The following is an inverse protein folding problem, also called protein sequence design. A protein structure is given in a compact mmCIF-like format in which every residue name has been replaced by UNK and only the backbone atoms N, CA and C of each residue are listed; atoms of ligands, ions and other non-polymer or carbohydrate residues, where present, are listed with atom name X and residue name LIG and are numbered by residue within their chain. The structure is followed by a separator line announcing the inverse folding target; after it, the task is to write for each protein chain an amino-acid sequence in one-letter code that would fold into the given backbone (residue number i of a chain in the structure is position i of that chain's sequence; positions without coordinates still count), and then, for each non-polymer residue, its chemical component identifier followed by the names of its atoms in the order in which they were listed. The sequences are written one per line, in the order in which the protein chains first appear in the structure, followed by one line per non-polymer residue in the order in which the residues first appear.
data_IF_110745042262
#
_entry.id   IF_110745042262
#
_cell.length_a   1.000
_cell.length_b   1.000
_cell.length_c   1.000
_cell.angle_alpha   90.00
_cell.angle_beta   90.00
_cell.angle_gamma   90.00
#
_symmetry.space_group_name_H-M   'P 1'
#
loop_
_entity.id
_entity.type
_entity.pdbx_description
1 polymer ?
2 non-polymer ?
3 non-polymer ?
4 water ?
#
# COMPACT_ATOMS: atom_id res chain seq x y z
N UNK A 1 7.27 -10.44 18.33
CA UNK A 1 6.20 -9.54 17.85
C UNK A 1 6.86 -8.39 17.08
N UNK A 2 6.35 -8.07 15.89
CA UNK A 2 6.86 -6.93 15.09
C UNK A 2 5.86 -5.81 15.17
N UNK A 3 6.33 -4.58 15.18
CA UNK A 3 5.49 -3.39 15.20
C UNK A 3 6.00 -2.38 14.17
N UNK A 4 5.11 -1.88 13.32
CA UNK A 4 5.48 -0.82 12.40
C UNK A 4 4.66 0.43 12.70
N UNK A 5 5.33 1.56 12.84
CA UNK A 5 4.72 2.82 13.22
C UNK A 5 5.07 3.83 12.14
N UNK A 6 4.12 4.69 11.79
CA UNK A 6 4.34 5.57 10.66
C UNK A 6 3.38 6.73 10.69
N UNK A 7 3.89 7.89 10.26
CA UNK A 7 3.16 9.14 10.38
C UNK A 7 2.06 9.29 9.35
N UNK A 8 0.92 9.77 9.85
CA UNK A 8 -0.27 10.00 9.04
C UNK A 8 -0.26 11.33 8.29
N UNK A 9 -0.40 11.26 6.97
CA UNK A 9 -0.71 12.46 6.21
C UNK A 9 0.42 13.48 6.35
N UNK A 10 1.58 12.97 6.75
CA UNK A 10 2.80 13.77 6.85
C UNK A 10 3.09 14.54 5.55
N UNK A 11 2.86 13.93 4.39
CA UNK A 11 3.10 14.62 3.14
C UNK A 11 2.29 15.89 2.95
N UNK A 12 1.08 15.95 3.49
CA UNK A 12 0.24 17.11 3.22
C UNK A 12 0.81 18.39 3.85
N UNK A 13 1.37 18.31 5.06
CA UNK A 13 1.91 19.50 5.70
C UNK A 13 3.26 19.88 5.08
N UNK A 14 4.00 18.89 4.57
CA UNK A 14 5.27 19.14 3.88
C UNK A 14 5.01 19.82 2.54
N UNK A 15 4.12 19.22 1.76
CA UNK A 15 3.74 19.81 0.48
C UNK A 15 3.14 21.19 0.67
N UNK A 16 2.31 21.37 1.71
CA UNK A 16 1.75 22.70 1.96
C UNK A 16 2.87 23.73 2.12
N UNK A 17 3.98 23.33 2.72
CA UNK A 17 5.08 24.25 2.98
C UNK A 17 5.84 24.59 1.71
N UNK A 18 6.01 23.64 0.81
CA UNK A 18 6.61 23.95 -0.48
C UNK A 18 5.78 24.99 -1.22
N UNK A 19 4.48 24.78 -1.30
CA UNK A 19 3.60 25.52 -2.19
C UNK A 19 3.35 26.90 -1.66
N UNK A 20 3.43 27.06 -0.35
CA UNK A 20 3.33 28.41 0.19
C UNK A 20 4.71 29.09 0.42
N UNK A 21 5.79 28.50 -0.09
CA UNK A 21 7.13 29.04 0.07
C UNK A 21 7.48 29.31 1.53
N UNK A 22 7.20 28.33 2.37
CA UNK A 22 7.39 28.44 3.80
C UNK A 22 8.49 27.50 4.24
N UNK A 23 9.73 27.83 3.88
CA UNK A 23 10.85 26.94 4.18
C UNK A 23 11.06 26.71 5.69
N UNK A 24 10.78 27.70 6.54
CA UNK A 24 11.03 27.53 7.96
C UNK A 24 10.10 26.50 8.56
N UNK A 25 8.81 26.58 8.09
CA UNK A 25 7.78 25.60 8.49
C UNK A 25 8.17 24.26 7.87
N UNK A 26 8.69 24.24 6.67
CA UNK A 26 9.17 22.98 6.11
C UNK A 26 10.32 22.42 6.95
N UNK A 27 11.28 23.27 7.34
CA UNK A 27 12.37 22.74 8.15
C UNK A 27 11.89 22.28 9.52
N UNK A 28 10.98 23.03 10.17
CA UNK A 28 10.48 22.63 11.49
C UNK A 28 9.81 21.26 11.45
N UNK A 29 8.99 20.99 10.44
CA UNK A 29 8.27 19.72 10.39
C UNK A 29 9.23 18.59 10.07
N UNK A 30 10.25 18.86 9.26
CA UNK A 30 11.23 17.82 9.00
C UNK A 30 11.97 17.41 10.25
N UNK A 31 12.49 18.38 11.03
CA UNK A 31 13.18 18.03 12.26
C UNK A 31 12.19 17.55 13.31
N UNK A 32 10.95 18.04 13.29
CA UNK A 32 9.97 17.53 14.24
C UNK A 32 9.63 16.06 13.99
N UNK A 33 9.48 15.66 12.72
CA UNK A 33 9.36 14.24 12.42
C UNK A 33 10.56 13.47 12.94
N UNK A 34 11.75 13.99 12.59
CA UNK A 34 13.06 13.42 13.01
C UNK A 34 13.05 13.18 14.52
N UNK A 35 12.63 14.19 15.27
CA UNK A 35 12.67 14.13 16.74
C UNK A 35 11.55 13.26 17.33
N UNK A 36 10.41 13.13 16.66
CA UNK A 36 9.31 12.38 17.24
C UNK A 36 9.58 10.89 17.07
N UNK A 37 10.05 10.49 15.88
CA UNK A 37 10.48 9.10 15.71
C UNK A 37 11.62 8.78 16.67
N UNK A 38 12.37 9.80 17.08
CA UNK A 38 13.40 9.61 18.10
C UNK A 38 12.75 9.29 19.43
N UNK A 39 11.75 10.10 19.82
CA UNK A 39 10.99 9.80 21.03
C UNK A 39 10.38 8.42 21.00
N UNK A 40 9.79 8.04 19.86
CA UNK A 40 9.17 6.74 19.74
C UNK A 40 10.21 5.65 19.85
N UNK A 41 11.35 5.81 19.19
CA UNK A 41 12.37 4.76 19.23
C UNK A 41 12.91 4.56 20.63
N UNK A 42 12.96 5.62 21.43
CA UNK A 42 13.48 5.50 22.79
C UNK A 42 12.45 4.85 23.73
N UNK A 43 11.17 5.25 23.64
CA UNK A 43 10.16 4.58 24.46
C UNK A 43 10.15 3.09 24.17
N UNK A 44 10.40 2.71 22.93
CA UNK A 44 10.34 1.30 22.59
C UNK A 44 11.53 0.56 23.18
N UNK A 45 12.71 1.20 23.14
CA UNK A 45 13.88 0.56 23.73
C UNK A 45 13.72 0.35 25.21
N UNK A 46 13.14 1.33 25.90
CA UNK A 46 12.93 1.20 27.32
C UNK A 46 11.99 0.07 27.67
N UNK A 47 11.19 -0.41 26.71
CA UNK A 47 10.28 -1.54 26.97
C UNK A 47 10.75 -2.82 26.30
N UNK A 48 12.04 -2.92 26.05
CA UNK A 48 12.60 -4.18 25.62
C UNK A 48 12.49 -4.47 24.14
N UNK A 49 12.31 -3.43 23.31
CA UNK A 49 12.27 -3.58 21.86
C UNK A 49 13.66 -3.42 21.23
N UNK A 50 13.83 -4.01 20.05
CA UNK A 50 15.03 -3.84 19.21
C UNK A 50 14.60 -3.04 17.97
N UNK A 51 15.13 -1.82 17.78
CA UNK A 51 14.73 -0.94 16.64
C UNK A 51 15.29 -1.52 15.34
N UNK A 52 14.46 -1.64 14.30
CA UNK A 52 14.84 -2.10 12.97
C UNK A 52 15.14 -0.92 12.04
N UNK A 53 14.28 0.09 12.09
CA UNK A 53 14.68 1.40 11.58
C UNK A 53 13.87 2.48 12.32
N UNK A 54 14.50 3.64 12.45
CA UNK A 54 13.87 4.84 12.99
C UNK A 54 14.36 5.92 12.01
N UNK A 55 13.60 6.18 10.95
CA UNK A 55 14.00 7.13 9.90
C UNK A 55 12.76 7.69 9.23
N UNK A 56 12.89 8.80 8.52
CA UNK A 56 11.75 9.47 7.86
C UNK A 56 10.72 9.80 8.94
N UNK A 57 9.50 9.33 8.82
CA UNK A 57 8.42 9.53 9.83
C UNK A 57 7.93 8.19 10.41
N UNK A 58 8.71 7.11 10.29
CA UNK A 58 8.38 5.80 10.76
C UNK A 58 9.40 5.21 11.74
N UNK A 59 8.97 4.12 12.38
CA UNK A 59 9.79 3.28 13.27
C UNK A 59 9.24 1.86 13.22
N UNK A 60 10.09 0.89 12.93
CA UNK A 60 9.79 -0.52 12.93
C UNK A 60 10.70 -1.13 13.95
N UNK A 61 10.16 -2.09 14.71
CA UNK A 61 10.85 -2.66 15.86
C UNK A 61 10.21 -4.01 16.15
N UNK A 62 10.85 -4.76 17.04
CA UNK A 62 10.43 -6.11 17.42
C UNK A 62 10.80 -6.35 18.87
N UNK A 63 10.07 -7.21 19.58
CA UNK A 63 10.32 -7.43 21.02
C UNK A 63 10.18 -8.88 21.33
N UNK A 64 11.31 -9.53 21.62
CA UNK A 64 11.28 -10.96 22.02
C UNK A 64 10.93 -11.00 23.51
N UNK A 65 10.46 -9.87 24.05
CA UNK A 65 10.06 -9.80 25.48
C UNK A 65 8.54 -9.58 25.49
N UNK A 66 7.98 -9.38 26.68
CA UNK A 66 6.47 -9.23 26.65
C UNK A 66 6.25 -7.70 26.70
N UNK A 67 5.02 -7.30 26.40
CA UNK A 67 4.81 -5.84 26.28
C UNK A 67 3.34 -5.44 26.47
N UNK A 68 3.06 -4.42 27.28
CA UNK A 68 1.69 -3.87 27.38
C UNK A 68 1.56 -2.97 26.15
N UNK A 69 0.74 -3.37 25.19
CA UNK A 69 0.53 -2.67 23.90
C UNK A 69 -0.51 -1.57 23.98
N UNK A 70 -1.47 -1.60 24.97
CA UNK A 70 -2.25 -0.35 25.08
C UNK A 70 -1.39 0.75 25.68
N UNK A 71 -0.49 0.39 26.58
CA UNK A 71 0.47 1.38 27.04
C UNK A 71 1.29 1.91 25.90
N UNK A 72 1.92 1.00 25.16
CA UNK A 72 2.85 1.45 24.14
C UNK A 72 2.14 2.37 23.18
N UNK A 73 0.97 1.95 22.69
CA UNK A 73 0.33 2.79 21.68
C UNK A 73 -0.28 4.05 22.29
N UNK A 74 -0.75 3.97 23.52
CA UNK A 74 -1.24 5.17 24.20
C UNK A 74 -0.14 6.22 24.27
N UNK A 75 1.10 5.90 24.32
CA UNK A 75 2.26 6.85 24.36
C UNK A 75 2.68 7.26 22.94
N UNK A 76 2.56 6.33 21.97
CA UNK A 76 2.72 6.76 20.57
C UNK A 76 1.65 7.80 20.24
N UNK A 77 0.41 7.54 20.63
CA UNK A 77 -0.65 8.52 20.42
C UNK A 77 -0.30 9.89 20.99
N UNK A 78 0.47 9.93 22.07
CA UNK A 78 0.71 11.16 22.82
C UNK A 78 1.87 11.97 22.27
N UNK A 79 2.61 11.49 21.29
CA UNK A 79 3.60 12.34 20.61
C UNK A 79 2.99 13.04 19.39
N UNK A 80 1.69 12.88 19.18
CA UNK A 80 1.02 13.69 18.17
C UNK A 80 1.31 15.17 18.38
N UNK A 81 1.37 15.90 17.28
CA UNK A 81 1.62 17.33 17.33
C UNK A 81 0.90 17.98 16.16
N UNK A 82 0.39 19.13 16.27
CA UNK A 82 -0.18 19.90 15.14
C UNK A 82 -0.85 19.04 14.07
N UNK A 83 -1.86 18.19 14.49
CA UNK A 83 -2.70 17.50 13.50
C UNK A 83 -1.96 16.42 12.74
N UNK A 84 -0.86 15.91 13.26
CA UNK A 84 -0.16 14.79 12.66
C UNK A 84 -0.21 13.66 13.68
N UNK A 85 -0.97 12.62 13.36
CA UNK A 85 -1.05 11.46 14.23
C UNK A 85 -0.13 10.39 13.69
N UNK A 86 -0.09 9.26 14.40
CA UNK A 86 0.62 8.04 14.01
C UNK A 86 -0.29 6.81 14.05
N UNK A 87 -0.15 5.97 13.05
CA UNK A 87 -0.80 4.67 12.99
C UNK A 87 0.22 3.60 13.30
N UNK A 88 -0.29 2.46 13.74
CA UNK A 88 0.58 1.35 13.99
C UNK A 88 -0.09 0.08 13.49
N UNK A 89 0.76 -0.85 13.06
CA UNK A 89 0.36 -2.22 12.86
C UNK A 89 1.26 -3.16 13.66
N UNK A 90 0.72 -4.31 14.03
CA UNK A 90 1.46 -5.32 14.76
C UNK A 90 1.19 -6.68 14.15
N UNK A 91 2.21 -7.53 14.14
CA UNK A 91 1.98 -8.88 13.69
C UNK A 91 3.09 -9.75 14.25
N UNK A 92 3.07 -11.03 13.87
CA UNK A 92 4.12 -11.94 14.31
C UNK A 92 5.35 -11.88 13.40
N UNK A 93 5.25 -11.30 12.22
CA UNK A 93 6.44 -11.05 11.43
C UNK A 93 6.32 -9.70 10.77
N UNK A 94 7.38 -9.33 10.06
CA UNK A 94 7.42 -8.03 9.41
C UNK A 94 6.28 -7.88 8.42
N UNK A 95 6.02 -8.91 7.63
CA UNK A 95 4.95 -8.79 6.66
C UNK A 95 3.62 -8.53 7.35
N UNK A 96 3.35 -9.26 8.42
CA UNK A 96 2.06 -9.11 9.10
C UNK A 96 1.92 -7.75 9.73
N UNK A 97 3.00 -7.23 10.33
CA UNK A 97 2.90 -5.89 10.91
C UNK A 97 2.64 -4.87 9.82
N UNK A 98 3.19 -5.11 8.64
CA UNK A 98 2.96 -4.24 7.50
C UNK A 98 1.48 -4.21 7.10
N UNK A 99 0.89 -5.38 6.82
CA UNK A 99 -0.53 -5.47 6.47
C UNK A 99 -1.35 -4.77 7.55
N UNK A 100 -1.11 -5.14 8.81
CA UNK A 100 -1.89 -4.52 9.87
C UNK A 100 -1.67 -3.02 9.89
N UNK A 101 -0.47 -2.56 9.53
CA UNK A 101 -0.25 -1.13 9.38
C UNK A 101 -1.11 -0.55 8.25
N UNK A 102 -1.18 -1.24 7.12
CA UNK A 102 -2.03 -0.71 6.04
C UNK A 102 -3.47 -0.63 6.53
N UNK A 103 -3.84 -1.59 7.35
CA UNK A 103 -5.20 -1.63 7.83
C UNK A 103 -5.54 -0.37 8.59
N UNK A 104 -4.61 0.07 9.46
CA UNK A 104 -4.82 1.28 10.24
C UNK A 104 -4.84 2.53 9.35
N UNK A 105 -3.87 2.63 8.45
CA UNK A 105 -3.82 3.74 7.48
C UNK A 105 -5.11 3.72 6.69
N UNK A 106 -5.75 2.55 6.61
CA UNK A 106 -6.94 2.34 5.81
C UNK A 106 -8.25 2.46 6.58
N UNK A 107 -8.25 2.79 7.87
CA UNK A 107 -9.46 2.68 8.65
C UNK A 107 -9.58 3.81 9.67
N UNK A 108 -9.18 5.03 9.32
CA UNK A 108 -9.30 6.21 10.19
C UNK A 108 -7.98 6.81 10.58
N UNK A 109 -6.91 6.02 10.61
CA UNK A 109 -5.56 6.47 11.04
C UNK A 109 -5.60 6.86 12.52
N UNK A 110 -4.48 7.27 13.12
CA UNK A 110 -4.43 7.56 14.58
C UNK A 110 -4.96 6.31 15.29
N UNK A 111 -4.54 5.14 14.84
CA UNK A 111 -5.11 3.89 15.39
C UNK A 111 -4.09 2.76 15.24
N UNK A 112 -4.30 1.66 15.97
CA UNK A 112 -3.47 0.47 15.93
C UNK A 112 -4.33 -0.72 15.48
N UNK A 113 -3.72 -1.59 14.72
CA UNK A 113 -4.33 -2.84 14.30
C UNK A 113 -3.37 -3.95 14.64
N UNK A 114 -3.91 -5.17 14.90
CA UNK A 114 -3.14 -6.36 15.18
C UNK A 114 -3.48 -7.42 14.13
N UNK A 115 -2.45 -7.95 13.47
CA UNK A 115 -2.71 -8.82 12.33
C UNK A 115 -3.60 -10.01 12.69
N UNK A 116 -3.32 -10.70 13.81
CA UNK A 116 -4.11 -11.89 14.14
C UNK A 116 -5.59 -11.54 14.25
N UNK A 117 -5.90 -10.34 14.76
CA UNK A 117 -7.28 -9.93 14.91
C UNK A 117 -7.97 -9.72 13.57
N UNK A 118 -7.24 -9.19 12.57
CA UNK A 118 -7.80 -8.96 11.24
C UNK A 118 -8.27 -10.27 10.62
N UNK A 119 -7.46 -11.32 10.73
CA UNK A 119 -7.81 -12.60 10.12
C UNK A 119 -9.10 -13.20 10.69
N UNK A 120 -9.47 -12.80 11.91
CA UNK A 120 -10.63 -13.34 12.64
C UNK A 120 -11.74 -12.29 12.83
N UNK B 1 -11.18 -18.37 -5.73
CA UNK B 1 -9.94 -17.62 -6.00
C UNK B 1 -10.29 -16.18 -6.39
N UNK B 2 -9.50 -15.21 -5.99
CA UNK B 2 -9.65 -13.81 -6.34
C UNK B 2 -8.36 -13.29 -6.95
N UNK B 3 -8.51 -12.33 -7.88
CA UNK B 3 -7.42 -11.71 -8.63
C UNK B 3 -7.59 -10.20 -8.69
N UNK B 4 -6.55 -9.47 -8.32
CA UNK B 4 -6.56 -8.02 -8.38
C UNK B 4 -5.44 -7.62 -9.33
N UNK B 5 -5.82 -6.84 -10.37
CA UNK B 5 -4.95 -6.40 -11.44
C UNK B 5 -5.03 -4.89 -11.50
N UNK B 6 -3.89 -4.22 -11.71
CA UNK B 6 -3.86 -2.78 -11.68
C UNK B 6 -2.66 -2.28 -12.47
N UNK B 7 -2.87 -1.15 -13.16
CA UNK B 7 -1.91 -0.65 -14.11
C UNK B 7 -0.72 -0.04 -13.40
N UNK B 8 0.46 -0.30 -13.97
CA UNK B 8 1.74 0.15 -13.44
C UNK B 8 2.05 1.61 -13.79
N UNK B 9 2.22 2.44 -12.75
CA UNK B 9 2.82 3.75 -12.96
C UNK B 9 1.97 4.64 -13.87
N UNK B 10 0.77 4.47 -14.02
CA UNK B 10 -0.13 5.24 -14.94
C UNK B 10 -0.21 6.69 -14.47
N UNK B 11 -0.16 6.89 -13.04
CA UNK B 11 -0.15 8.28 -12.63
C UNK B 11 1.02 9.05 -13.19
N UNK B 12 2.14 8.40 -13.45
CA UNK B 12 3.29 9.14 -13.96
C UNK B 12 2.98 9.74 -15.32
N UNK B 13 2.14 9.09 -16.13
CA UNK B 13 1.81 9.59 -17.47
C UNK B 13 0.64 10.57 -17.48
N UNK B 14 -0.20 10.57 -16.45
CA UNK B 14 -1.29 11.52 -16.33
C UNK B 14 -0.74 12.85 -15.86
N UNK B 15 0.10 12.81 -14.83
CA UNK B 15 0.74 14.02 -14.33
C UNK B 15 1.60 14.65 -15.41
N UNK B 16 2.33 13.84 -16.15
CA UNK B 16 3.19 14.38 -17.19
C UNK B 16 2.39 15.23 -18.16
N UNK B 17 1.18 14.79 -18.50
CA UNK B 17 0.35 15.52 -19.43
C UNK B 17 -0.27 16.75 -18.81
N UNK B 18 -0.56 16.73 -17.50
CA UNK B 18 -0.93 17.97 -16.85
C UNK B 18 0.20 18.98 -16.93
N UNK B 19 1.42 18.56 -16.62
CA UNK B 19 2.54 19.49 -16.49
C UNK B 19 3.02 19.99 -17.84
N UNK B 20 2.76 19.26 -18.92
CA UNK B 20 3.10 19.72 -20.25
C UNK B 20 1.94 20.37 -20.99
N UNK B 21 0.79 20.60 -20.35
CA UNK B 21 -0.35 21.24 -21.01
C UNK B 21 -0.74 20.48 -22.28
N UNK B 22 -0.81 19.15 -22.15
CA UNK B 22 -1.10 18.24 -23.24
C UNK B 22 -2.48 17.65 -23.00
N UNK B 23 -3.50 18.50 -23.15
CA UNK B 23 -4.84 18.05 -22.82
C UNK B 23 -5.23 16.86 -23.66
N UNK B 24 -4.74 16.78 -24.90
CA UNK B 24 -5.15 15.67 -25.76
C UNK B 24 -4.55 14.36 -25.28
N UNK B 25 -3.31 14.40 -24.76
CA UNK B 25 -2.70 13.18 -24.25
C UNK B 25 -3.35 12.73 -22.94
N UNK B 26 -3.68 13.66 -22.07
CA UNK B 26 -4.44 13.30 -20.89
C UNK B 26 -5.75 12.61 -21.27
N UNK B 27 -6.48 13.15 -22.25
CA UNK B 27 -7.73 12.47 -22.65
C UNK B 27 -7.41 11.12 -23.29
N UNK B 28 -6.39 11.08 -24.15
CA UNK B 28 -6.01 9.81 -24.76
C UNK B 28 -5.68 8.76 -23.70
N UNK B 29 -4.99 9.14 -22.62
CA UNK B 29 -4.55 8.15 -21.63
C UNK B 29 -5.72 7.68 -20.77
N UNK B 30 -6.62 8.61 -20.43
CA UNK B 30 -7.81 8.23 -19.68
C UNK B 30 -8.67 7.24 -20.47
N UNK B 31 -9.08 7.65 -21.67
CA UNK B 31 -10.01 6.85 -22.50
C UNK B 31 -9.40 5.47 -22.78
N UNK B 32 -8.10 5.40 -22.91
CA UNK B 32 -7.41 4.13 -23.23
C UNK B 32 -7.29 3.29 -21.95
N UNK B 33 -7.29 3.87 -20.76
CA UNK B 33 -7.26 3.10 -19.49
C UNK B 33 -8.63 2.43 -19.37
N UNK B 34 -9.73 3.13 -19.58
CA UNK B 34 -11.10 2.60 -19.61
C UNK B 34 -11.23 1.52 -20.67
N UNK B 35 -10.69 1.78 -21.87
CA UNK B 35 -10.84 0.77 -22.91
C UNK B 35 -10.02 -0.47 -22.61
N UNK B 36 -8.87 -0.30 -21.98
CA UNK B 36 -7.99 -1.43 -21.79
C UNK B 36 -8.49 -2.28 -20.63
N UNK B 37 -8.90 -1.66 -19.51
CA UNK B 37 -9.52 -2.43 -18.45
C UNK B 37 -10.79 -3.13 -18.96
N UNK B 38 -11.50 -2.51 -19.91
CA UNK B 38 -12.68 -3.16 -20.45
C UNK B 38 -12.30 -4.47 -21.12
N UNK B 39 -11.30 -4.38 -22.00
CA UNK B 39 -10.86 -5.54 -22.78
C UNK B 39 -10.37 -6.64 -21.85
N UNK B 40 -9.72 -6.27 -20.75
CA UNK B 40 -9.20 -7.25 -19.80
C UNK B 40 -10.35 -7.93 -19.06
N UNK B 41 -11.31 -7.14 -18.57
CA UNK B 41 -12.43 -7.73 -17.84
C UNK B 41 -13.22 -8.67 -18.72
N UNK B 42 -13.28 -8.36 -20.02
CA UNK B 42 -13.96 -9.29 -20.92
C UNK B 42 -13.13 -10.55 -21.14
N UNK B 43 -11.82 -10.44 -21.23
CA UNK B 43 -11.04 -11.66 -21.33
C UNK B 43 -11.24 -12.54 -20.09
N UNK B 44 -11.46 -11.97 -18.91
CA UNK B 44 -11.62 -12.77 -17.71
C UNK B 44 -12.99 -13.45 -17.68
N UNK B 45 -14.07 -12.74 -18.04
CA UNK B 45 -15.36 -13.42 -18.08
C UNK B 45 -15.29 -14.60 -19.04
N UNK B 46 -14.62 -14.42 -20.17
CA UNK B 46 -14.43 -15.45 -21.18
C UNK B 46 -13.54 -16.57 -20.69
N UNK B 47 -12.84 -16.37 -19.57
CA UNK B 47 -12.12 -17.44 -18.90
C UNK B 47 -12.79 -17.83 -17.57
N UNK B 48 -14.09 -17.57 -17.43
CA UNK B 48 -14.86 -18.06 -16.31
C UNK B 48 -14.73 -17.28 -15.01
N UNK B 49 -14.32 -16.03 -15.06
CA UNK B 49 -14.30 -15.19 -13.86
C UNK B 49 -15.65 -14.47 -13.72
N UNK B 50 -15.93 -14.00 -12.50
CA UNK B 50 -16.99 -13.05 -12.18
C UNK B 50 -16.30 -11.73 -11.85
N UNK B 51 -16.75 -10.62 -12.45
CA UNK B 51 -16.08 -9.32 -12.30
C UNK B 51 -16.54 -8.65 -11.01
N UNK B 52 -15.60 -8.16 -10.22
CA UNK B 52 -15.95 -7.39 -9.03
C UNK B 52 -15.97 -5.91 -9.31
N UNK B 53 -14.94 -5.40 -9.98
CA UNK B 53 -15.03 -4.08 -10.61
C UNK B 53 -14.02 -4.05 -11.74
N UNK B 54 -14.26 -3.11 -12.65
CA UNK B 54 -13.33 -2.80 -13.76
C UNK B 54 -13.48 -1.28 -13.89
N UNK B 55 -12.52 -0.50 -13.41
CA UNK B 55 -12.58 0.96 -13.42
C UNK B 55 -11.18 1.48 -13.07
N UNK B 56 -11.00 2.79 -13.25
CA UNK B 56 -9.75 3.50 -13.00
C UNK B 56 -8.71 2.82 -13.88
N UNK B 57 -7.65 2.23 -13.31
CA UNK B 57 -6.70 1.45 -14.13
C UNK B 57 -6.72 0.02 -13.62
N UNK B 58 -7.78 -0.41 -12.92
CA UNK B 58 -7.81 -1.73 -12.29
C UNK B 58 -8.95 -2.63 -12.72
N UNK B 59 -8.83 -3.92 -12.42
CA UNK B 59 -9.87 -4.92 -12.71
C UNK B 59 -9.70 -6.00 -11.62
N UNK B 60 -10.61 -6.07 -10.65
CA UNK B 60 -10.61 -7.13 -9.64
C UNK B 60 -11.70 -8.10 -10.04
N UNK B 61 -11.56 -9.41 -9.83
CA UNK B 61 -12.51 -10.45 -10.23
C UNK B 61 -12.20 -11.70 -9.42
N UNK B 62 -13.07 -12.71 -9.58
CA UNK B 62 -12.98 -13.95 -8.82
C UNK B 62 -13.43 -15.11 -9.71
N UNK B 63 -13.13 -16.34 -9.29
CA UNK B 63 -13.62 -17.54 -9.98
C UNK B 63 -13.48 -18.73 -9.02
N UNK B 64 -14.50 -19.58 -8.98
CA UNK B 64 -14.40 -20.89 -8.39
C UNK B 64 -13.98 -21.96 -9.41
N UNK B 65 -13.53 -21.56 -10.59
CA UNK B 65 -13.16 -22.53 -11.65
C UNK B 65 -11.65 -22.63 -11.71
N UNK B 66 -11.15 -23.80 -12.11
CA UNK B 66 -9.69 -23.99 -12.23
C UNK B 66 -9.21 -23.19 -13.45
N UNK B 67 -7.98 -22.68 -13.38
CA UNK B 67 -7.45 -21.85 -14.48
C UNK B 67 -5.92 -21.87 -14.45
N UNK B 68 -5.25 -21.86 -15.60
CA UNK B 68 -3.77 -21.70 -15.66
C UNK B 68 -3.63 -20.21 -15.46
N UNK B 69 -2.89 -19.75 -14.45
CA UNK B 69 -2.84 -18.33 -14.07
C UNK B 69 -1.76 -17.68 -14.91
N UNK B 70 -0.79 -18.45 -15.39
CA UNK B 70 0.16 -17.90 -16.35
C UNK B 70 -0.48 -17.79 -17.73
N UNK B 71 -1.48 -18.61 -17.99
CA UNK B 71 -2.24 -18.47 -19.25
C UNK B 71 -2.94 -17.14 -19.09
N UNK B 72 -3.79 -16.95 -18.09
CA UNK B 72 -4.54 -15.68 -18.01
C UNK B 72 -3.61 -14.47 -18.00
N UNK B 73 -2.57 -14.54 -17.15
CA UNK B 73 -1.70 -13.39 -17.00
C UNK B 73 -0.95 -13.10 -18.28
N UNK B 74 -0.64 -14.13 -19.08
CA UNK B 74 -0.02 -13.83 -20.38
C UNK B 74 -0.93 -13.01 -21.30
N UNK B 75 -2.25 -13.12 -21.13
CA UNK B 75 -3.18 -12.42 -22.00
C UNK B 75 -3.36 -11.03 -21.48
N UNK B 76 -3.22 -10.88 -20.17
CA UNK B 76 -3.29 -9.56 -19.55
C UNK B 76 -2.10 -8.74 -19.97
N UNK B 77 -0.91 -9.34 -19.94
CA UNK B 77 0.29 -8.67 -20.45
C UNK B 77 0.08 -8.20 -21.89
N UNK B 78 -0.83 -8.85 -22.62
CA UNK B 78 -0.97 -8.55 -24.04
C UNK B 78 -1.88 -7.34 -24.32
N UNK B 79 -2.61 -6.84 -23.32
CA UNK B 79 -3.31 -5.56 -23.46
C UNK B 79 -2.48 -4.38 -22.96
N UNK B 80 -1.25 -4.65 -22.51
CA UNK B 80 -0.30 -3.58 -22.23
C UNK B 80 -0.21 -2.64 -23.44
N UNK B 81 -0.01 -1.36 -23.16
CA UNK B 81 0.00 -0.39 -24.24
C UNK B 81 0.90 0.76 -23.84
N UNK B 82 1.65 1.25 -24.82
CA UNK B 82 2.48 2.45 -24.69
C UNK B 82 3.10 2.63 -23.31
N UNK B 83 3.88 1.64 -22.88
CA UNK B 83 4.73 1.78 -21.69
C UNK B 83 3.93 1.73 -20.38
N UNK B 84 2.76 1.11 -20.42
CA UNK B 84 1.94 0.80 -19.24
C UNK B 84 1.76 -0.70 -19.21
N UNK B 85 2.24 -1.33 -18.14
CA UNK B 85 2.03 -2.75 -17.90
C UNK B 85 0.95 -2.93 -16.84
N UNK B 86 0.67 -4.16 -16.53
CA UNK B 86 -0.24 -4.45 -15.43
C UNK B 86 0.43 -5.44 -14.51
N UNK B 87 0.23 -5.20 -13.22
CA UNK B 87 0.57 -6.13 -12.16
C UNK B 87 -0.72 -6.82 -11.68
N UNK B 88 -0.58 -8.02 -11.14
CA UNK B 88 -1.72 -8.76 -10.61
C UNK B 88 -1.32 -9.55 -9.37
N UNK B 89 -2.28 -9.74 -8.47
CA UNK B 89 -2.16 -10.75 -7.41
C UNK B 89 -3.33 -11.69 -7.30
N UNK B 90 -3.08 -12.89 -6.79
CA UNK B 90 -4.17 -13.82 -6.56
C UNK B 90 -4.06 -14.40 -5.16
N UNK B 91 -5.21 -14.74 -4.58
CA UNK B 91 -5.29 -15.41 -3.29
C UNK B 91 -6.66 -16.04 -3.15
N UNK B 92 -6.94 -16.61 -1.97
CA UNK B 92 -8.23 -17.26 -1.80
C UNK B 92 -9.38 -16.33 -1.42
N UNK B 93 -9.10 -15.14 -0.90
CA UNK B 93 -10.10 -14.10 -0.61
C UNK B 93 -9.56 -12.76 -1.11
N UNK B 94 -10.32 -11.70 -0.87
CA UNK B 94 -9.93 -10.38 -1.36
C UNK B 94 -8.64 -9.88 -0.73
N UNK B 95 -8.49 -10.06 0.58
CA UNK B 95 -7.31 -9.54 1.25
C UNK B 95 -6.03 -10.18 0.72
N UNK B 96 -6.06 -11.49 0.52
CA UNK B 96 -4.86 -12.19 0.08
C UNK B 96 -4.46 -11.75 -1.31
N UNK B 97 -5.45 -11.44 -2.15
CA UNK B 97 -5.16 -10.95 -3.50
C UNK B 97 -4.58 -9.54 -3.48
N UNK B 98 -5.07 -8.67 -2.62
CA UNK B 98 -4.51 -7.33 -2.49
C UNK B 98 -3.05 -7.42 -2.07
N UNK B 99 -2.78 -8.06 -0.95
CA UNK B 99 -1.40 -8.24 -0.53
C UNK B 99 -0.55 -8.73 -1.70
N UNK B 100 -0.99 -9.80 -2.35
CA UNK B 100 -0.21 -10.34 -3.48
C UNK B 100 -0.12 -9.32 -4.61
N UNK B 101 -1.14 -8.47 -4.77
CA UNK B 101 -1.00 -7.36 -5.69
C UNK B 101 0.10 -6.43 -5.23
N UNK B 102 0.14 -6.10 -3.95
CA UNK B 102 1.24 -5.26 -3.47
C UNK B 102 2.60 -5.92 -3.71
N UNK B 103 2.66 -7.23 -3.60
CA UNK B 103 3.93 -7.92 -3.79
C UNK B 103 4.48 -7.66 -5.17
N UNK B 104 3.61 -7.81 -6.19
CA UNK B 104 3.99 -7.60 -7.60
C UNK B 104 4.44 -6.15 -7.83
N UNK B 105 3.77 -5.20 -7.18
CA UNK B 105 4.05 -3.76 -7.36
C UNK B 105 5.37 -3.39 -6.66
N UNK B 106 5.83 -4.22 -5.71
CA UNK B 106 7.07 -3.98 -4.94
C UNK B 106 8.26 -4.76 -5.52
N UNK B 107 8.04 -5.64 -6.50
CA UNK B 107 9.10 -6.56 -6.97
C UNK B 107 9.28 -6.51 -8.49
N UNK B 108 9.12 -5.36 -9.13
CA UNK B 108 9.43 -5.19 -10.56
C UNK B 108 8.23 -4.87 -11.40
N UNK B 109 7.04 -5.15 -10.87
CA UNK B 109 5.79 -4.91 -11.60
C UNK B 109 5.76 -5.75 -12.89
N UNK B 110 4.77 -5.54 -13.73
CA UNK B 110 4.54 -6.34 -14.93
C UNK B 110 4.59 -7.83 -14.60
N UNK B 111 3.98 -8.19 -13.47
CA UNK B 111 4.07 -9.53 -12.92
C UNK B 111 2.86 -9.85 -12.08
N UNK B 112 2.74 -11.13 -11.78
CA UNK B 112 1.69 -11.73 -10.97
C UNK B 112 2.37 -12.45 -9.82
N UNK B 113 1.77 -12.35 -8.65
CA UNK B 113 2.20 -13.06 -7.47
C UNK B 113 1.00 -13.80 -6.90
N UNK B 114 1.30 -14.92 -6.25
CA UNK B 114 0.30 -15.78 -5.64
C UNK B 114 0.51 -15.70 -4.14
N UNK B 115 -0.56 -15.35 -3.41
CA UNK B 115 -0.43 -15.20 -1.96
C UNK B 115 0.16 -16.44 -1.33
N UNK B 116 -0.26 -17.62 -1.78
CA UNK B 116 0.24 -18.83 -1.14
C UNK B 116 1.76 -18.90 -1.24
N UNK B 117 2.30 -18.54 -2.41
CA UNK B 117 3.74 -18.59 -2.58
C UNK B 117 4.45 -17.56 -1.72
N UNK B 118 3.83 -16.41 -1.50
CA UNK B 118 4.49 -15.38 -0.70
C UNK B 118 4.74 -15.93 0.69
N UNK B 119 3.72 -16.53 1.29
CA UNK B 119 3.84 -17.04 2.65
C UNK B 119 4.84 -18.17 2.78
N UNK B 120 5.29 -18.79 1.69
CA UNK B 120 6.18 -19.92 1.76
C UNK B 120 7.54 -19.57 1.14
X LIG C 1 4.06 8.24 3.09
X LIG C 1 2.22 10.32 4.34
X LIG C 1 0.51 7.93 4.86
X LIG C 1 3.85 7.50 1.80
X LIG C 1 3.44 10.88 4.97
X LIG C 1 1.55 6.86 5.02
X LIG C 1 4.42 7.42 4.27
X LIG C 1 1.23 11.27 3.72
X LIG C 1 -0.49 7.89 5.93
X LIG C 1 2.83 9.34 3.18
X LIG C 1 1.19 9.37 5.08
X LIG C 1 -0.11 7.94 3.50
X LIG C 1 5.44 8.97 2.79
X LIG C 1 6.05 9.89 3.71
X LIG C 1 6.11 11.24 3.05
X LIG C 1 6.56 12.25 3.98
X LIG C 1 7.11 11.35 1.90
X LIG C 1 6.82 12.49 1.09
X LIG C 1 8.40 11.52 2.71
X LIG C 1 9.47 11.96 1.93
X LIG C 1 7.92 12.54 3.74
X LIG C 1 8.62 12.45 5.01
X LIG C 1 8.37 11.55 6.00
X LIG C 1 9.16 11.69 7.03
X LIG C 1 9.97 12.77 6.70
X LIG C 1 11.01 13.41 7.40
X LIG C 1 11.43 13.07 8.61
X LIG C 1 11.61 14.44 6.76
X LIG C 1 11.19 14.80 5.55
X LIG C 1 10.22 14.27 4.82
X LIG C 1 9.64 13.24 5.45
X LIG C 1 2.42 9.42 2.46
X LIG C 1 5.55 9.93 4.55
X LIG C 1 6.97 9.59 3.92
X LIG C 1 5.20 11.47 2.73
X LIG C 1 7.14 10.53 1.36
X LIG C 1 6.22 12.95 1.48
X LIG C 1 8.64 10.67 3.15
X LIG C 1 9.22 12.63 1.46
X LIG C 1 8.01 13.45 3.37
X LIG C 1 7.72 10.89 5.94
X LIG C 1 12.24 13.28 8.86
X LIG C 1 10.88 12.64 9.15
X LIG C 1 11.64 15.53 5.16
X LIG D 1 3.45 8.49 6.28
X LIG E 1 -2.53 4.20 -8.92
X LIG E 1 0.00 4.40 -10.35
X LIG E 1 1.14 1.95 -9.23
X LIG E 1 -3.18 4.38 -7.56
X LIG E 1 -1.01 3.69 -11.24
X LIG E 1 -0.26 1.43 -9.28
X LIG E 1 -2.56 2.73 -9.32
X LIG E 1 0.60 5.68 -10.81
X LIG E 1 2.00 0.98 -10.00
X LIG E 1 -0.87 4.80 -9.00
X LIG E 1 1.26 3.36 -10.07
X LIG E 1 1.57 2.04 -7.78
X LIG E 1 -3.25 5.04 -10.09
X LIG E 1 -4.23 5.97 -9.86
X LIG E 1 -4.01 7.34 -10.34
X LIG E 1 -4.46 7.31 -11.88
X LIG E 1 -4.93 7.99 -9.61
X LIG E 1 -4.60 9.40 -9.45
X LIG E 1 -6.25 7.93 -10.47
X LIG E 1 -6.97 9.01 -10.25
X LIG E 1 -5.63 7.92 -11.92
X LIG E 1 -6.39 7.18 -12.93
X LIG E 1 -6.46 5.86 -12.84
X LIG E 1 -7.22 5.43 -13.91
X LIG E 1 -7.58 6.49 -14.61
X LIG E 1 -8.34 6.61 -15.78
X LIG E 1 -9.03 5.61 -16.67
X LIG E 1 -8.56 7.82 -16.31
X LIG E 1 -8.03 8.93 -15.70
X LIG E 1 -7.29 8.82 -14.56
X LIG E 1 -7.07 7.61 -14.02
X LIG E 1 -0.53 5.28 -8.37
X LIG E 1 -5.04 5.64 -10.27
X LIG E 1 -4.35 6.03 -8.90
X LIG E 1 -3.13 7.75 -10.28
X LIG E 1 -5.01 7.55 -8.76
X LIG E 1 -4.41 9.73 -10.20
X LIG E 1 -6.80 7.14 -10.28
X LIG E 1 -5.57 8.87 -12.11
X LIG E 1 -6.05 5.29 -12.17
X LIG E 1 -9.71 5.85 -17.15
X LIG E 1 -8.77 4.78 -16.69
X LIG E 1 -8.18 9.80 -16.08
X LIG F 1 -2.04 1.73 -10.78
#
# INVERSE_FOLDING_TARGET
MYIAIDGDDVGRKITSSYLSNSEERLTYISNKLNDTTKKISKMLLSNGFEIIFQAADGVTAKTDNEVNLNFVFDKIKSYSFDEITFSAGVGANLREAYVALLNSKSNGKNMISIYKDILENLYFQ
MYIAIDGDDVGRKITSSYLSNSEERLTYISNKLNDTTKKISKMLLSNGFEIIFQAADGVTAKTDNEVNLNFVFDKIKSYSFDEITFSAGVGANLREAYVALLNSKSNGKNMISIYKDILENLYFQ
ZAN PA PB PG O1A O1B O1G O2A O2B O2G N3A O3B O3G O5' C5' C4' O4' C3' O3' C2' O2' C1' N9 C8 N7 C5 C6 N6 N1 C2 N3 C4 H5 H6 H7 H8 H9 H10 H11 H12 H13 H14 H15 H16 H17
MG MG
ZAN PA PB PG O1A O1B O1G O2A O2B O2G N3A O3B O3G O5' C5' C4' O4' C3' O3' C2' O2' C1' N9 C8 N7 C5 C6 N6 N1 C2 N3 C4 H5 H6 H7 H8 H9 H10 H11 H13 H14 H15 H16 H17
MG MG
#
